data_IF_703293601223
#
_entry.id   IF_703293601223
#
_cell.length_a   1.000
_cell.length_b   1.000
_cell.length_c   1.000
_cell.angle_alpha   90.00
_cell.angle_beta   90.00
_cell.angle_gamma   90.00
#
_symmetry.space_group_name_H-M   'P 1'
#
loop_
_entity.id
_entity.type
_entity.pdbx_description
1 polymer ?
#
# COMPACT_ATOMS: atom_id res chain seq x y z
N UNK A 1 23.92 22.79 -49.26
CA UNK A 1 23.93 22.48 -48.45
C UNK A 1 24.17 24.05 -47.56
N UNK A 2 23.02 24.54 -46.74
CA UNK A 2 23.12 25.43 -45.90
C UNK A 2 23.12 25.12 -44.60
N UNK A 3 24.37 25.37 -44.15
CA UNK A 3 24.86 25.63 -42.77
C UNK A 3 24.12 26.61 -42.09
N UNK A 4 23.21 25.79 -40.69
CA UNK A 4 22.48 26.73 -39.63
C UNK A 4 23.91 27.38 -38.78
N UNK A 5 24.19 28.31 -39.27
CA UNK A 5 24.72 29.01 -38.35
C UNK A 5 23.81 29.03 -36.86
N UNK A 6 24.10 28.46 -35.87
CA UNK A 6 23.77 29.01 -34.55
C UNK A 6 24.34 29.92 -33.54
N UNK A 7 24.02 31.00 -33.15
CA UNK A 7 23.86 32.17 -32.47
C UNK A 7 25.11 32.03 -31.50
N UNK A 8 26.42 32.48 -31.76
CA UNK A 8 27.20 32.55 -30.82
C UNK A 8 26.85 33.25 -29.20
N UNK A 9 26.29 34.05 -29.20
CA UNK A 9 25.69 34.16 -28.21
C UNK A 9 24.74 33.79 -26.66
N UNK A 10 24.47 32.56 -27.31
CA UNK A 10 23.93 31.39 -26.25
C UNK A 10 24.76 30.37 -25.54
N UNK A 11 26.12 30.28 -26.05
CA UNK A 11 26.88 29.30 -25.65
C UNK A 11 27.48 29.30 -24.18
N UNK A 12 27.70 30.55 -24.06
CA UNK A 12 28.85 31.14 -22.34
C UNK A 12 27.63 30.75 -20.96
N UNK A 13 26.15 31.04 -21.45
CA UNK A 13 24.81 30.63 -20.90
C UNK A 13 24.25 29.26 -20.74
N UNK A 14 24.73 28.34 -21.88
CA UNK A 14 24.28 27.30 -21.41
C UNK A 14 25.09 26.38 -20.63
N UNK A 15 26.41 26.79 -20.92
CA UNK A 15 27.83 26.00 -20.60
C UNK A 15 27.96 26.21 -18.60
N UNK A 16 27.27 27.27 -18.40
CA UNK A 16 27.26 27.60 -16.97
C UNK A 16 26.00 27.28 -16.02
N UNK A 17 24.79 26.90 -16.94
CA UNK A 17 23.71 26.27 -16.23
C UNK A 17 23.95 24.75 -16.36
N UNK A 18 24.76 24.08 -17.62
CA UNK A 18 25.05 22.87 -17.10
C UNK A 18 26.09 22.53 -15.97
N UNK A 19 27.20 23.28 -15.69
CA UNK A 19 27.99 23.12 -14.72
C UNK A 19 27.28 22.54 -13.20
N UNK A 20 26.54 23.43 -13.14
CA UNK A 20 25.18 23.44 -11.97
C UNK A 20 24.32 22.60 -11.85
N UNK A 21 23.54 21.80 -13.18
CA UNK A 21 22.48 21.04 -13.45
C UNK A 21 22.97 19.43 -12.56
N UNK A 22 24.22 19.01 -13.21
CA UNK A 22 25.28 17.83 -12.61
C UNK A 22 24.80 17.46 -11.20
N UNK A 23 25.61 18.36 -10.75
CA UNK A 23 25.96 17.77 -8.96
C UNK A 23 24.29 17.96 -8.23
N UNK A 24 23.70 18.78 -8.85
CA UNK A 24 22.22 19.11 -8.11
C UNK A 24 21.66 17.63 -8.63
N UNK A 25 21.78 17.17 -10.03
CA UNK A 25 21.04 15.98 -10.05
C UNK A 25 21.19 15.04 -9.50
N UNK A 26 22.89 14.70 -9.14
CA UNK A 26 23.83 13.61 -7.94
C UNK A 26 22.70 14.02 -6.79
N UNK A 27 22.87 14.82 -6.72
CA UNK A 27 22.30 15.28 -4.76
C UNK A 27 21.06 15.11 -4.64
N UNK A 28 19.95 15.48 -6.06
CA UNK A 28 18.93 14.64 -5.49
C UNK A 28 18.67 13.14 -6.08
N UNK A 29 19.74 12.93 -6.84
CA UNK A 29 19.25 11.30 -7.01
C UNK A 29 19.44 10.76 -5.61
N UNK A 30 20.30 11.15 -5.14
CA UNK A 30 21.02 10.25 -3.92
C UNK A 30 20.11 10.23 -2.82
N UNK A 31 19.42 11.41 -2.53
CA UNK A 31 18.30 11.61 -1.65
C UNK A 31 17.24 11.04 -2.19
N UNK A 32 16.66 11.12 -3.02
CA UNK A 32 15.56 9.90 -3.61
C UNK A 32 15.92 8.55 -3.30
N UNK A 33 17.15 7.99 -3.68
CA UNK A 33 17.59 6.60 -3.23
C UNK A 33 17.41 6.81 -1.37
N UNK A 34 17.71 7.55 -0.77
CA UNK A 34 17.64 7.49 0.58
C UNK A 34 16.47 6.99 0.89
N UNK A 35 15.05 8.25 -0.02
CA UNK A 35 13.71 7.74 0.48
C UNK A 35 13.21 6.68 0.22
N UNK A 36 13.67 6.06 -1.09
CA UNK A 36 13.22 4.82 -1.72
C UNK A 36 13.48 3.79 -0.62
N UNK A 37 14.87 3.46 0.18
CA UNK A 37 15.21 2.74 0.83
C UNK A 37 14.25 2.80 2.26
N UNK A 38 14.46 4.44 2.81
CA UNK A 38 13.18 4.24 3.61
C UNK A 38 11.86 3.57 3.55
N UNK A 39 11.32 4.12 2.59
CA UNK A 39 10.29 3.26 2.19
C UNK A 39 10.15 2.11 1.61
N UNK A 40 11.20 0.86 1.77
CA UNK A 40 11.33 -0.11 1.59
C UNK A 40 11.35 -0.55 2.68
N UNK A 41 12.07 -0.17 3.71
CA UNK A 41 11.92 -0.82 5.11
C UNK A 41 10.97 -0.33 5.80
N UNK A 42 9.91 0.93 5.46
CA UNK A 42 8.79 0.91 6.34
C UNK A 42 7.30 -0.41 5.59
N UNK A 43 8.05 -0.66 3.93
CA UNK A 43 6.63 -1.58 3.30
C UNK A 43 7.38 -2.86 4.07
N UNK A 44 8.61 -3.81 4.41
CA UNK A 44 8.92 -5.07 5.20
C UNK A 44 8.26 -4.72 6.08
N UNK A 45 8.84 -3.97 7.26
CA UNK A 45 8.03 -3.98 8.58
C UNK A 45 6.66 -3.76 8.29
N UNK A 46 5.42 -2.82 7.76
CA UNK A 46 4.40 -3.21 7.64
C UNK A 46 3.78 -4.44 7.32
N UNK A 47 4.08 -4.74 6.16
CA UNK A 47 3.94 -6.28 5.48
C UNK A 47 4.28 -7.75 6.50
N UNK A 48 5.10 -7.65 7.19
CA UNK A 48 5.43 -8.39 8.03
C UNK A 48 4.63 -8.70 9.49
N UNK A 49 4.53 -6.79 9.76
CA UNK A 49 3.67 -7.14 10.96
C UNK A 49 2.17 -7.02 10.12
N UNK A 50 1.56 -7.20 9.33
CA UNK A 50 0.16 -7.72 8.71
C UNK A 50 0.08 -9.34 9.05
N UNK A 51 1.46 -9.34 8.28
CA UNK A 51 1.33 -11.20 8.10
C UNK A 51 1.22 -11.98 9.39
N UNK A 52 2.39 -10.96 10.47
CA UNK A 52 2.41 -11.84 11.49
C UNK A 52 1.51 -11.83 12.56
N UNK A 53 0.50 -10.32 12.39
CA UNK A 53 -0.89 -10.71 12.84
C UNK A 53 -1.98 -11.50 12.54
N UNK A 54 -1.58 -11.84 10.93
CA UNK A 54 -2.71 -12.71 10.54
C UNK A 54 -2.47 -13.86 10.78
N UNK A 55 -1.52 -14.68 10.75
CA UNK A 55 -1.10 -15.91 10.99
C UNK A 55 -1.62 -16.57 11.75
N UNK A 56 -1.82 -15.57 12.74
CA UNK A 56 -2.61 -16.56 14.00
C UNK A 56 -3.93 -16.19 13.63
N UNK A 57 -4.60 -16.08 12.85
CA UNK A 57 -6.32 -15.96 11.87
C UNK A 57 -6.08 -16.55 10.94
N UNK A 58 -5.35 -17.57 11.00
CA UNK A 58 -4.98 -18.14 9.30
C UNK A 58 -6.72 -19.21 9.14
N UNK A 59 -6.83 -20.00 9.63
CA UNK A 59 -7.87 -20.12 9.55
C UNK A 59 -9.76 -19.80 9.08
N UNK A 60 -9.14 -18.49 9.28
CA UNK A 60 -10.37 -17.95 9.00
C UNK A 60 -10.50 -16.74 7.71
N UNK A 61 -9.20 -16.73 6.87
CA UNK A 61 -8.73 -16.06 5.89
C UNK A 61 -8.52 -17.03 4.75
N UNK A 62 -9.17 -17.70 4.10
CA UNK A 62 -9.18 -18.61 3.28
C UNK A 62 -9.04 -17.92 2.09
N UNK A 63 -10.21 -16.92 1.35
CA UNK A 63 -9.76 -16.14 0.61
C UNK A 63 -9.03 -14.94 0.45
N UNK A 64 -7.52 -15.67 -0.32
CA UNK A 64 -6.67 -14.75 -0.44
C UNK A 64 -6.40 -13.70 -0.55
N UNK A 65 -7.42 -12.93 -0.53
CA UNK A 65 -7.99 -11.01 -1.06
C UNK A 65 -7.11 -10.54 0.35
N UNK A 66 -7.51 -11.08 1.45
CA UNK A 66 -6.67 -9.85 2.06
C UNK A 66 -5.45 -10.01 2.66
N UNK A 67 -4.82 -11.27 1.99
CA UNK A 67 -3.32 -11.50 2.56
C UNK A 67 -2.52 -11.05 1.08
N UNK A 68 -3.12 -10.90 0.06
CA UNK A 68 -2.33 -9.79 -1.61
C UNK A 68 -2.05 -8.70 -1.51
N UNK A 69 -2.58 -7.76 -0.21
CA UNK A 69 -2.10 -6.28 -0.14
C UNK A 69 -0.57 -6.78 0.49
N UNK A 70 -0.50 -7.88 1.67
CA UNK A 70 0.79 -7.94 2.68
C UNK A 70 1.65 -8.11 0.96
N UNK A 71 1.66 -9.13 0.29
CA UNK A 71 2.41 -9.54 -0.55
C UNK A 71 2.90 -9.19 -1.54
N UNK A 72 1.80 -7.79 -1.89
CA UNK A 72 2.27 -6.63 -3.09
C UNK A 72 3.45 -5.47 -2.44
N UNK A 73 3.33 -5.71 -1.21
CA UNK A 73 4.22 -4.88 -0.26
C UNK A 73 5.31 -5.50 0.04
N UNK A 74 5.66 -6.37 0.14
CA UNK A 74 6.81 -7.29 0.33
C UNK A 74 7.64 -7.18 -0.91
N UNK A 75 6.91 -7.80 -2.30
CA UNK A 75 7.18 -7.75 -3.46
C UNK A 75 7.89 -6.36 -4.23
N UNK A 76 6.94 -5.47 -3.89
CA UNK A 76 7.50 -4.01 -4.40
C UNK A 76 8.77 -3.33 -3.27
N UNK A 77 8.76 -4.14 -1.84
CA UNK A 77 10.04 -3.77 -1.24
C UNK A 77 11.28 -4.32 -1.38
N UNK A 78 11.37 -5.50 -1.96
CA UNK A 78 12.38 -6.58 -2.39
C UNK A 78 13.06 -5.60 -3.81
N UNK A 79 11.99 -4.79 -4.79
CA UNK A 79 12.40 -3.89 -5.79
C UNK A 79 12.80 -2.61 -5.51
N UNK A 80 12.22 -1.85 -4.39
CA UNK A 80 12.68 -1.03 -3.89
C UNK A 80 14.23 -0.85 -3.52
N UNK A 81 14.65 -1.81 -2.57
CA UNK A 81 15.83 -2.20 -2.12
C UNK A 81 16.94 -1.99 -3.06
N UNK A 82 17.31 -2.86 -4.21
CA UNK A 82 17.69 -2.43 -5.42
C UNK A 82 17.91 -1.22 -5.87
N UNK A 83 16.86 -0.68 -6.36
CA UNK A 83 16.66 0.58 -6.73
C UNK A 83 17.22 1.98 -6.30
N UNK A 84 16.83 2.14 -4.25
CA UNK A 84 17.51 2.95 -4.27
C UNK A 84 18.86 2.56 -3.53
N UNK A 85 19.33 1.74 -3.71
CA UNK A 85 21.14 0.94 -3.84
C UNK A 85 21.83 1.64 -5.31
N UNK A 86 20.56 1.77 -5.87
CA UNK A 86 21.30 1.84 -7.37
C UNK A 86 20.98 3.61 -7.64
N UNK A 87 20.62 4.04 -7.52
CA UNK A 87 20.45 5.55 -7.15
C UNK A 87 21.36 6.23 -5.95
N UNK A 88 22.01 5.29 -5.00
CA UNK A 88 22.62 6.20 -4.32
C UNK A 88 24.47 5.53 -4.93
N UNK A 89 24.72 4.66 -5.39
CA UNK A 89 25.51 4.30 -6.54
C UNK A 89 25.87 5.41 -7.93
N UNK A 90 25.04 5.66 -8.09
CA UNK A 90 25.04 5.90 -9.70
C UNK A 90 25.25 7.76 -9.20
N UNK A 91 24.84 8.01 -8.20
CA UNK A 91 25.16 9.56 -7.54
C UNK A 91 26.77 9.53 -7.30
N UNK A 92 27.47 8.40 -6.80
CA UNK A 92 28.83 8.52 -6.09
C UNK A 92 29.75 8.06 -7.85
N UNK A 93 29.08 6.63 -8.45
CA UNK A 93 29.91 6.50 -9.74
C UNK A 93 28.82 6.23 -10.82
N UNK A 94 29.54 6.96 -11.44
CA UNK A 94 28.88 6.90 -13.10
C UNK A 94 29.31 5.50 -14.01
N UNK A 95 28.55 4.71 -14.00
CA UNK A 95 27.91 3.52 -14.86
C UNK A 95 27.13 3.49 -15.41
N UNK A 96 27.36 3.41 -16.84
CA UNK A 96 26.01 3.40 -17.97
C UNK A 96 25.28 1.95 -17.65
N UNK A 97 25.84 0.52 -17.07
CA UNK A 97 24.83 -0.42 -17.26
C UNK A 97 24.04 0.18 -16.17
N UNK A 98 24.40 0.59 -14.55
CA UNK A 98 23.77 1.15 -13.52
C UNK A 98 22.63 1.80 -13.58
N UNK A 99 22.81 2.77 -14.85
CA UNK A 99 22.20 3.79 -14.92
C UNK A 99 20.52 2.68 -15.82
N UNK A 100 21.21 2.44 -16.64
CA UNK A 100 20.23 1.51 -17.97
C UNK A 100 19.25 0.50 -16.29
N UNK A 101 19.91 -0.31 -15.66
CA UNK A 101 19.45 -1.39 -14.73
C UNK A 101 18.64 -0.24 -14.22
N UNK A 102 18.31 0.90 -13.80
CA UNK A 102 18.29 1.81 -12.80
C UNK A 102 17.04 2.44 -13.49
N UNK A 103 17.00 2.65 -14.65
CA UNK A 103 15.68 3.02 -15.36
C UNK A 103 14.59 1.81 -15.78
N UNK A 104 15.00 0.40 -16.11
CA UNK A 104 14.30 -0.45 -15.54
C UNK A 104 13.61 -0.84 -14.68
N UNK A 105 14.61 -0.98 -13.68
CA UNK A 105 13.64 -1.01 -12.47
C UNK A 105 12.49 0.09 -12.06
N UNK A 106 12.46 1.38 -12.62
CA UNK A 106 12.03 2.21 -12.05
C UNK A 106 10.54 1.80 -12.94
N UNK A 107 10.76 1.58 -14.36
CA UNK A 107 9.19 1.36 -15.05
C UNK A 107 8.79 -0.08 -14.94
N UNK A 108 9.26 -1.31 -14.04
CA UNK A 108 8.71 -2.07 -13.71
C UNK A 108 7.72 -1.42 -12.36
N UNK A 109 8.60 -0.60 -11.27
CA UNK A 109 7.60 0.17 -10.36
C UNK A 109 6.37 0.64 -10.78
N UNK A 110 6.63 1.86 -11.57
CA UNK A 110 5.53 2.27 -12.01
C UNK A 110 4.50 2.12 -12.61
N UNK A 111 4.80 0.32 -13.07
CA UNK A 111 3.70 -0.75 -13.55
C UNK A 111 3.35 -1.32 -12.57
N UNK A 112 3.78 -1.45 -11.68
CA UNK A 112 3.39 -2.50 -10.30
C UNK A 112 2.35 -1.17 -9.83
N UNK A 113 2.52 0.00 -9.23
CA UNK A 113 1.93 1.12 -8.88
C UNK A 113 1.04 1.06 -9.52
N UNK A 114 1.16 1.15 -10.59
CA UNK A 114 0.01 1.52 -12.00
C UNK A 114 -1.51 0.24 -11.39
N UNK A 115 -0.90 -0.67 -11.46
CA UNK A 115 -2.03 -1.92 -11.62
C UNK A 115 -2.02 -1.98 -10.32
N UNK A 116 -1.82 -1.54 -9.22
CA UNK A 116 -2.15 -1.67 -8.34
C UNK A 116 -3.34 -0.16 -7.45
N UNK A 117 -2.52 0.73 -8.24
CA UNK A 117 -4.32 1.97 -8.13
C UNK A 117 -5.41 1.43 -9.14
N UNK A 118 -5.04 0.92 -10.07
CA UNK A 118 -6.05 0.52 -11.14
C UNK A 118 -7.02 -0.71 -10.08
N UNK A 119 -6.52 -1.95 -9.77
CA UNK A 119 -6.92 -2.90 -8.85
C UNK A 119 -7.96 -1.88 -7.66
N UNK A 120 -6.80 -1.21 -6.87
CA UNK A 120 -7.86 -0.64 -6.11
C UNK A 120 -9.05 0.55 -6.07
N UNK A 121 -8.78 1.04 -7.78
CA UNK A 121 -10.35 1.87 -8.42
C UNK A 121 -11.30 0.52 -7.98
N UNK A 122 -11.10 -0.80 -9.00
CA UNK A 122 -12.29 -1.40 -9.66
C UNK A 122 -12.21 -2.33 -8.30
N UNK A 123 -11.74 -2.42 -7.68
CA UNK A 123 -12.63 -3.04 -6.06
C UNK A 123 -12.73 -2.26 -5.46
N UNK A 124 -12.57 -0.84 -5.30
CA UNK A 124 -13.44 0.01 -4.42
C UNK A 124 -15.43 0.20 -5.06
N UNK A 125 -15.34 0.22 -5.99
CA UNK A 125 -16.54 -0.41 -6.48
C UNK A 125 -17.50 -0.84 -6.11
N UNK A 126 -16.96 -2.40 -6.09
CA UNK A 126 -17.45 -4.01 -5.65
C UNK A 126 -16.90 -4.10 -4.36
N UNK A 127 -16.62 -3.27 -4.00
CA UNK A 127 -16.31 -3.51 -2.43
C UNK A 127 -17.38 -3.29 -1.22
N UNK A 128 -18.25 -2.89 -1.27
CA UNK A 128 -19.98 -2.84 -0.44
C UNK A 128 -20.40 -4.17 -0.84
N UNK A 129 -20.66 -5.01 -1.80
CA UNK A 129 -21.53 -5.90 -2.53
C UNK A 129 -20.36 -7.40 -1.46
N UNK A 130 -19.48 -7.11 -1.84
CA UNK A 130 -18.60 -8.16 -1.66
C UNK A 130 -18.57 -8.41 -0.08
N UNK A 131 -18.07 -7.33 0.59
CA UNK A 131 -18.05 -7.11 2.12
C UNK A 131 -19.36 -7.31 3.23
N UNK A 132 -20.90 -7.39 2.39
CA UNK A 132 -21.91 -7.54 2.68
C UNK A 132 -22.19 -9.01 2.70
N UNK A 133 -21.73 -9.55 1.67
CA UNK A 133 -21.59 -11.38 1.60
C UNK A 133 -20.90 -12.12 2.51
N UNK A 134 -19.56 -11.69 2.47
CA UNK A 134 -18.65 -12.17 3.21
C UNK A 134 -18.85 -11.88 4.78
N UNK A 135 -19.47 -10.75 5.45
CA UNK A 135 -19.49 -10.32 6.38
C UNK A 135 -20.91 -11.04 6.83
N UNK A 136 -21.85 -11.30 6.17
CA UNK A 136 -23.53 -12.13 6.37
C UNK A 136 -22.95 -13.80 6.45
N UNK A 137 -22.00 -14.47 5.78
CA UNK A 137 -21.41 -15.66 5.85
C UNK A 137 -20.97 -15.65 7.19
N UNK A 138 -20.17 -14.71 7.42
CA UNK A 138 -19.53 -15.14 8.82
C UNK A 138 -19.72 -15.16 10.07
N UNK A 139 -20.87 -14.11 10.42
CA UNK A 139 -22.40 -14.00 11.09
C UNK A 139 -23.05 -14.94 11.03
N UNK A 140 -23.81 -15.89 10.08
CA UNK A 140 -24.32 -16.94 9.94
C UNK A 140 -22.97 -18.06 10.70
N UNK A 141 -22.17 -18.42 10.41
CA UNK A 141 -21.28 -19.14 11.37
C UNK A 141 -21.29 -19.19 12.54
N UNK A 142 -21.40 -17.92 13.03
CA UNK A 142 -21.14 -17.66 14.38
C UNK A 142 -21.58 -18.39 15.46
N UNK A 143 -20.72 -19.29 16.32
CA UNK A 143 -21.35 -20.11 17.23
C UNK A 143 -21.18 -20.19 18.87
N UNK A 144 -20.73 -18.66 18.95
CA UNK A 144 -20.61 -17.95 20.50
C UNK A 144 -19.33 -17.93 20.75
N UNK A 145 -19.67 -17.14 21.78
CA UNK A 145 -17.85 -16.29 22.04
C UNK A 145 -17.21 -17.62 22.63
N UNK A 146 -17.28 -18.44 23.28
CA UNK A 146 -16.83 -19.53 23.71
C UNK A 146 -16.64 -20.87 23.09
N UNK A 147 -16.78 -20.67 21.93
CA UNK A 147 -16.39 -21.93 20.21
C UNK A 147 -15.26 -21.74 20.22
N UNK A 148 -14.13 -22.57 19.94
CA UNK A 148 -12.73 -22.72 19.47
C UNK A 148 -12.82 -22.39 18.20
N UNK A 149 -14.37 -22.28 17.37
CA UNK A 149 -14.43 -22.16 16.11
C UNK A 149 -13.20 -20.82 15.52
N UNK A 150 -12.58 -20.75 14.79
CA UNK A 150 -12.17 -19.17 14.34
C UNK A 150 -12.80 -18.06 13.28
N UNK A 151 -14.17 -18.62 12.87
CA UNK A 151 -14.97 -17.83 12.68
C UNK A 151 -15.47 -16.60 13.59
N UNK A 152 -16.00 -17.24 15.04
CA UNK A 152 -16.75 -16.68 15.85
C UNK A 152 -15.51 -15.83 16.64
N UNK A 153 -14.14 -16.26 16.81
CA UNK A 153 -13.36 -15.42 17.03
C UNK A 153 -12.85 -13.81 16.57
N UNK A 154 -12.99 -14.05 15.13
CA UNK A 154 -12.70 -12.87 13.82
C UNK A 154 -14.06 -12.04 14.45
N UNK A 155 -15.37 -12.55 14.58
CA UNK A 155 -16.88 -11.58 14.55
C UNK A 155 -16.21 -10.83 15.92
N UNK A 156 -15.91 -11.64 17.25
CA UNK A 156 -16.06 -10.65 18.04
C UNK A 156 -14.85 -10.04 18.20
N UNK A 157 -13.48 -10.31 17.40
CA UNK A 157 -12.55 -9.40 17.30
C UNK A 157 -12.95 -8.00 16.17
N UNK A 158 -13.72 -8.11 15.67
CA UNK A 158 -14.38 -7.07 14.58
C UNK A 158 -14.77 -6.29 15.47
N UNK A 159 -15.84 -6.79 16.16
CA UNK A 159 -17.10 -6.22 17.29
C UNK A 159 -16.34 -5.28 17.88
N UNK A 160 -14.96 -5.52 18.63
CA UNK A 160 -14.39 -5.08 19.75
C UNK A 160 -13.75 -4.00 18.97
N UNK A 161 -12.97 -4.00 17.82
CA UNK A 161 -12.00 -3.00 17.55
C UNK A 161 -12.27 -2.21 17.21
N UNK A 162 -13.60 -2.35 16.02
CA UNK A 162 -14.55 -1.24 15.31
C UNK A 162 -15.43 -0.65 16.27
N UNK A 163 -16.12 -1.15 17.10
CA UNK A 163 -16.63 -0.59 18.39
C UNK A 163 -18.51 -0.82 17.41
N UNK A 164 -18.50 -2.28 16.84
CA UNK A 164 -20.03 -2.54 16.33
C UNK A 164 -20.71 -3.63 16.76
N UNK A 165 -21.70 -3.72 16.55
CA UNK A 165 -22.80 -4.67 16.43
C UNK A 165 -23.13 -5.67 15.52
N UNK A 166 -23.77 -6.48 14.73
CA UNK A 166 -24.51 -6.88 13.96
C UNK A 166 -23.73 -6.57 12.81
N UNK A 167 -24.13 -7.42 11.68
CA UNK A 167 -23.90 -6.86 10.31
C UNK A 167 -24.57 -5.15 9.63
N UNK A 168 -25.11 -5.00 10.26
CA UNK A 168 -25.97 -3.53 9.86
C UNK A 168 -26.62 -3.18 11.17
N UNK A 169 -26.90 -3.75 11.70
CA UNK A 169 -27.24 -3.45 13.28
C UNK A 169 -27.18 -4.64 14.29
N UNK A 170 -27.63 -4.63 15.94
CA UNK A 170 -27.49 -5.09 16.75
C UNK A 170 -28.53 -6.14 16.58
N UNK A 171 -29.39 -5.76 15.85
CA UNK A 171 -30.95 -6.84 15.91
C UNK A 171 -30.68 -8.06 15.12
N UNK A 172 -29.73 -7.60 14.13
CA UNK A 172 -29.41 -9.14 13.46
C UNK A 172 -28.86 -10.19 14.25
N UNK A 173 -28.64 -9.73 15.26
CA UNK A 173 -28.60 -10.90 16.29
C UNK A 173 -29.71 -12.15 16.68
N UNK A 174 -31.10 -11.09 16.87
CA UNK A 174 -32.31 -11.34 16.78
C UNK A 174 -32.60 -12.82 15.45
N UNK A 175 -32.63 -12.11 14.58
CA UNK A 175 -32.81 -12.83 13.46
C UNK A 175 -32.08 -14.18 13.25
N UNK A 176 -30.83 -13.91 13.63
CA UNK A 176 -29.85 -15.30 13.34
C UNK A 176 -30.16 -16.27 14.61
N UNK A 177 -30.52 -16.12 15.77
CA UNK A 177 -31.32 -16.99 16.91
C UNK A 177 -32.45 -17.14 16.28
N UNK A 178 -33.37 -16.65 16.03
CA UNK A 178 -34.56 -17.19 15.21
C UNK A 178 -34.78 -18.46 14.17
N UNK A 179 -33.65 -18.25 13.30
CA UNK A 179 -33.54 -18.92 12.73
C UNK A 179 -32.75 -20.58 12.86
N UNK A 180 -31.88 -20.44 14.07
CA UNK A 180 -31.53 -21.12 14.44
C UNK A 180 -32.21 -22.42 15.28
N UNK A 181 -33.79 -22.04 15.38
CA UNK A 181 -34.40 -22.64 16.10
C UNK A 181 -34.62 -22.59 17.82
N UNK A 182 -33.93 -21.64 18.51
CA UNK A 182 -32.97 -22.13 19.39
C UNK A 182 -34.51 -21.04 20.52
N UNK A 183 -35.45 -22.08 20.52
CA UNK A 183 -37.06 -21.58 21.17
C UNK A 183 -36.84 -21.41 22.94
N UNK A 184 -35.97 -21.57 23.17
CA UNK A 184 -35.57 -21.03 25.10
C UNK A 184 -34.45 -20.41 25.25
N UNK A 185 -34.68 -19.22 25.56
CA UNK A 185 -34.03 -18.19 26.58
C UNK A 185 -33.69 -16.96 26.09
N UNK A 186 -33.54 -15.79 26.36
CA UNK A 186 -33.67 -14.31 25.87
C UNK A 186 -32.10 -14.89 25.03
N UNK A 187 -33.02 -13.64 23.98
CA UNK A 187 -32.05 -13.47 22.71
C UNK A 187 -30.84 -12.13 23.33
N UNK A 188 -29.69 -12.86 23.15
CA UNK A 188 -28.72 -11.88 23.20
C UNK A 188 -27.69 -12.05 22.56
N UNK A 189 -27.35 -10.52 22.02
CA UNK A 189 -25.80 -10.66 21.33
C UNK A 189 -24.51 -11.17 22.34
N UNK A 190 -23.87 -11.79 21.35
CA UNK A 190 -22.43 -11.17 22.08
C UNK A 190 -21.74 -10.86 22.64
N UNK A 191 -20.86 -10.85 23.74
CA UNK A 191 -20.15 -9.89 25.26
C UNK A 191 -19.58 -9.05 23.99
N UNK A 192 -18.76 -9.39 22.66
CA UNK A 192 -18.03 -8.49 22.09
C UNK A 192 -18.88 -7.55 21.61
N UNK A 193 -20.31 -7.44 21.61
CA UNK A 193 -21.11 -6.15 21.10
C UNK A 193 -21.35 -4.80 22.01
N UNK A 194 -20.71 -5.68 23.50
CA UNK A 194 -20.92 -4.42 24.79
C UNK A 194 -19.94 -3.22 24.70
N UNK A 195 -20.37 -2.00 25.28
CA UNK A 195 -19.81 -1.06 25.68
C UNK A 195 -18.56 -1.16 26.41
N UNK A 196 -17.68 -0.84 26.77
CA UNK A 196 -16.38 -0.99 27.47
C UNK A 196 -17.04 0.06 29.12
N UNK A 197 -17.69 0.87 28.83
CA UNK A 197 -18.21 1.40 29.78
C UNK A 197 -19.43 1.19 30.77
N UNK A 198 -19.55 -0.80 30.64
CA UNK A 198 -20.52 -1.02 31.34
C UNK A 198 -19.40 -2.70 32.03
N UNK A 199 -19.50 -2.74 33.31
CA UNK A 199 -18.74 -3.54 33.40
C UNK A 199 -19.93 -4.83 33.41
N UNK A 200 -21.51 -4.82 33.90
CA UNK A 200 -22.30 -5.64 33.60
C UNK A 200 -23.38 -6.30 32.20
N UNK A 201 -22.51 -6.12 31.38
CA UNK A 201 -23.48 -6.29 30.35
C UNK A 201 -23.17 -7.89 29.52
N UNK A 202 -24.24 -8.42 29.36
CA UNK A 202 -24.63 -9.64 29.38
C UNK A 202 -25.13 -10.06 27.69
N UNK A 203 -24.79 -8.43 27.13
CA UNK A 203 -25.56 -9.14 25.66
C UNK A 203 -27.12 -8.96 25.53
N UNK A 204 -27.81 -9.11 26.20
CA UNK A 204 -29.67 -8.55 26.57
C UNK A 204 -29.83 -7.22 25.34
N UNK A 205 -30.95 -7.18 24.61
CA UNK A 205 -31.04 -6.74 23.72
C UNK A 205 -31.93 -5.91 24.43
N UNK A 206 -32.37 -6.34 25.13
CA UNK A 206 -33.82 -4.80 26.06
C UNK A 206 -32.67 -4.01 26.38
N UNK A 207 -31.72 -3.88 27.10
CA UNK A 207 -30.65 -3.19 27.23
C UNK A 207 -29.78 -2.47 26.20
N UNK A 208 -30.81 -1.91 25.41
CA UNK A 208 -29.34 -1.75 23.91
C UNK A 208 -28.73 -0.07 24.38
N UNK A 209 -28.89 0.43 25.44
CA UNK A 209 -27.65 1.38 25.68
C UNK A 209 -26.87 0.56 25.98
N UNK A 210 -26.53 -0.26 26.45
CA UNK A 210 -25.14 -0.68 26.61
C UNK A 210 -24.50 -1.92 25.62
N UNK A 211 -25.31 -1.95 24.15
CA UNK A 211 -24.89 -2.30 22.73
C UNK A 211 -23.93 -1.37 21.95
N UNK A 212 -23.39 -1.53 21.40
CA UNK A 212 -22.98 -0.81 19.78
C UNK A 212 -24.18 -0.89 19.04
N UNK A 213 -24.79 0.42 18.79
CA UNK A 213 -25.97 0.38 17.69
C UNK A 213 -25.82 0.32 16.41
N UNK A 214 -24.10 0.78 15.91
CA UNK A 214 -24.07 0.66 14.54
C UNK A 214 -23.29 -0.39 14.21
N UNK A 215 -23.69 -1.23 12.98
CA UNK A 215 -23.45 -2.01 12.63
C UNK A 215 -21.78 -2.49 11.63
N UNK A 216 -21.37 -3.36 11.62
CA UNK A 216 -20.08 -3.40 11.28
C UNK A 216 -19.60 -3.48 9.76
N UNK A 217 -20.57 -3.31 9.21
CA UNK A 217 -20.42 -2.86 7.76
C UNK A 217 -20.08 -1.90 7.82
N UNK A 218 -20.53 -0.95 8.08
CA UNK A 218 -20.93 -0.05 7.54
C UNK A 218 -19.31 1.06 8.50
N UNK A 219 -18.87 0.45 9.47
CA UNK A 219 -17.87 0.95 10.47
C UNK A 219 -16.88 0.67 9.29
N UNK A 220 -17.15 -0.68 9.24
CA UNK A 220 -15.68 -1.53 8.39
C UNK A 220 -15.09 -0.74 6.85
N UNK A 221 -16.61 -0.76 5.97
CA UNK A 221 -16.62 0.02 5.12
C UNK A 221 -16.16 1.57 4.40
N UNK A 222 -16.30 2.23 6.01
CA UNK A 222 -15.74 3.32 6.11
C UNK A 222 -14.39 3.59 6.12
N UNK A 223 -13.80 2.46 6.83
CA UNK A 223 -12.56 2.46 7.17
C UNK A 223 -11.31 1.89 5.96
N UNK A 224 -12.09 0.70 5.44
CA UNK A 224 -11.04 0.62 3.98
C UNK A 224 -11.56 1.49 2.99
N UNK A 225 -12.43 2.14 2.67
CA UNK A 225 -12.61 3.54 1.79
C UNK A 225 -11.16 4.47 2.33
N UNK A 226 -11.39 5.08 3.41
CA UNK A 226 -9.96 5.51 3.33
C UNK A 226 -8.71 5.12 4.13
N UNK A 227 -8.40 3.66 4.07
CA UNK A 227 -7.46 3.10 3.18
C UNK A 227 -6.97 3.07 1.37
N UNK A 228 -8.52 2.66 1.58
CA UNK A 228 -7.68 2.57 0.05
C UNK A 228 -7.83 4.20 -0.69
N UNK A 229 -8.29 5.29 -0.11
CA UNK A 229 -7.83 6.74 -0.78
C UNK A 229 -6.28 7.04 0.03
N UNK A 230 -5.97 6.77 0.80
CA UNK A 230 -4.53 6.49 1.39
C UNK A 230 -3.52 6.24 0.42
N UNK A 231 -3.83 4.37 0.22
CA UNK A 231 -3.02 4.19 -0.88
C UNK A 231 -2.65 4.59 -2.14
N UNK A 232 -4.04 5.13 -2.36
CA UNK A 232 -3.77 5.55 -3.83
C UNK A 232 -3.14 7.11 -3.85
N UNK A 233 -3.20 7.84 -2.91
CA UNK A 233 -2.34 9.03 -2.50
C UNK A 233 -0.95 9.00 -2.08
N UNK A 234 -0.66 7.55 -1.71
CA UNK A 234 0.51 7.54 -1.82
C UNK A 234 1.37 6.70 -3.12
N UNK A 235 0.50 6.25 -3.76
CA UNK A 235 0.65 5.33 -4.90
C UNK A 235 1.46 6.55 -5.55
N UNK A 236 0.57 7.82 -5.81
CA UNK A 236 0.91 9.05 -6.97
C UNK A 236 2.22 9.84 -6.40
N UNK A 237 2.22 10.07 -4.58
CA UNK A 237 3.45 10.77 -4.39
C UNK A 237 4.75 9.92 -4.80
N UNK A 238 4.88 8.35 -4.86
CA UNK A 238 5.77 7.47 -4.69
C UNK A 238 6.53 7.71 -7.03
N UNK A 239 5.03 7.94 -7.38
CA UNK A 239 5.37 7.76 -8.82
C UNK A 239 6.14 9.25 -9.10
N UNK A 240 5.59 9.88 -8.46
CA UNK A 240 6.22 11.41 -8.75
C UNK A 240 7.41 11.43 -8.54
N UNK A 241 7.88 10.97 -7.21
CA UNK A 241 9.64 11.19 -6.47
C UNK A 241 9.99 9.83 -8.00
N UNK A 242 9.45 8.98 -8.49
CA UNK A 242 9.82 7.75 -9.42
C UNK A 242 10.56 8.52 -10.79
N UNK A 243 9.01 9.53 -11.09
CA UNK A 243 9.76 10.19 -12.27
C UNK A 243 10.65 11.29 -12.01
N UNK A 244 10.93 11.78 -10.79
CA UNK A 244 12.26 12.95 -10.59
C UNK A 244 13.22 12.36 -10.74
N UNK A 245 13.44 10.99 -10.48
CA UNK A 245 14.83 10.50 -10.27
C UNK A 245 14.91 9.43 -11.58
N UNK A 246 13.80 8.99 -12.58
CA UNK A 246 14.31 9.18 -13.89
C UNK A 246 14.52 10.05 -14.61
N UNK A 247 13.99 11.43 -14.36
CA UNK A 247 14.87 12.40 -15.05
C UNK A 247 16.04 13.18 -14.49
N UNK A 248 16.43 12.90 -13.40
CA UNK A 248 17.39 12.93 -12.67
C UNK A 248 19.00 12.08 -13.59
N UNK A 249 18.36 11.37 -13.83
CA UNK A 249 19.08 10.05 -14.25
C UNK A 249 19.31 10.21 -15.85
N UNK A 250 18.45 10.08 -16.65
CA UNK A 250 18.39 10.92 -17.80
C UNK A 250 19.16 12.10 -18.14
N UNK A 251 19.21 13.09 -17.16
CA UNK A 251 20.07 14.16 -17.46
C UNK A 251 21.59 13.72 -17.27
N UNK A 252 21.54 12.73 -16.02
CA UNK A 252 22.98 12.12 -16.12
C UNK A 252 23.54 11.68 -17.50
N UNK A 253 22.86 11.24 -18.02
CA UNK A 253 23.05 9.62 -19.12
C UNK A 253 23.06 10.57 -20.56
N UNK A 254 22.67 12.13 -20.60
CA UNK A 254 22.47 12.99 -22.24
C UNK A 254 23.80 13.91 -22.12
N UNK A 255 24.44 13.93 -20.71
CA UNK A 255 25.49 14.23 -20.56
C UNK A 255 27.17 14.23 -20.99
N UNK A 256 27.07 13.00 -21.08
CA UNK A 256 28.40 11.80 -21.49
C UNK A 256 28.91 11.63 -23.13
N UNK A 257 28.10 12.34 -23.46
CA UNK A 257 28.25 11.73 -25.18
C UNK A 257 30.06 12.27 -25.58
N UNK A 258 30.00 13.23 -25.03
CA UNK A 258 31.58 13.84 -25.35
C UNK A 258 32.96 13.47 -24.86
N UNK A 259 33.02 12.67 -23.81
CA UNK A 259 34.53 12.62 -23.47
C UNK A 259 34.84 11.07 -23.76
N UNK A 260 34.14 10.06 -23.99
CA UNK A 260 34.56 9.03 -25.00
C UNK A 260 34.78 9.03 -25.89
N UNK A 261 34.26 10.22 -27.13
CA UNK A 261 34.91 10.14 -28.32
C UNK A 261 36.96 10.92 -28.38
N UNK A 262 36.86 12.17 -26.79
CA UNK A 262 38.07 12.82 -27.16
C UNK A 262 39.26 11.66 -26.81
N UNK A 263 38.84 10.42 -26.11
CA UNK A 263 39.46 9.37 -25.43
C UNK A 263 40.21 8.57 -26.86
N UNK A 264 39.33 8.16 -27.62
CA UNK A 264 39.29 7.48 -28.60
C UNK A 264 40.02 8.52 -29.84
N UNK A 265 39.83 9.99 -29.93
CA UNK A 265 40.77 10.51 -30.75
C UNK A 265 42.18 10.65 -30.64
N UNK A 266 42.13 10.64 -29.24
CA UNK A 266 43.88 10.59 -28.76
C UNK A 266 44.68 9.57 -29.01
N UNK A 267 43.92 8.61 -28.66
CA UNK A 267 44.39 6.70 -28.99
C UNK A 267 44.51 6.17 -30.33
N UNK A 268 44.23 7.69 -31.22
CA UNK A 268 44.63 6.90 -32.55
C UNK A 268 45.62 8.26 -33.25
N UNK A 269 46.28 8.92 -32.47
CA UNK A 269 47.20 9.73 -32.83
C UNK A 269 48.28 9.41 -32.08
N UNK A 270 48.15 8.55 -31.21
CA UNK A 270 50.07 7.92 -30.86
C UNK A 270 50.48 7.24 -31.27
#
# INVERSE_FOLDING_TARGET
>A
MKGVRYSTSLQPLYCTMESWVRPLARVLLALLGLILWGAAAALVFGGAFVILTYKNYKSFFWDCFLLVPGWLAIVSAFLLLPTGALAICISTRNSRYQQGTFMYLLVVLLCLEASSAALAHVYSDRMSSELNCTMGHLFHQYNGTYSHHPGSRAVDVIQRQLQCCGVHNYTDWAEAAASRHVHTGNICAPESCCKETYSDCTGDMHRSEQLFQEGCLRKLGYRLQFVMGYVFWCCVVVGCLEALAAISNGILLKHRPFQDFRILDSATFS
#
